data_IF_114649617305
#
_entry.id   IF_114649617305
#
_cell.length_a   1.000
_cell.length_b   1.000
_cell.length_c   1.000
_cell.angle_alpha   90.00
_cell.angle_beta   90.00
_cell.angle_gamma   90.00
#
_symmetry.space_group_name_H-M   'P 1'
#
loop_
_entity.id
_entity.type
_entity.pdbx_description
1 polymer ?
#
# COMPACT_ATOMS: atom_id res chain seq x y z
N UNK A 1 -10.29 -22.30 3.16
CA UNK A 1 -9.42 -22.21 2.78
C UNK A 1 -8.78 -22.20 1.34
N UNK A 2 -9.72 -21.08 0.28
CA UNK A 2 -9.44 -21.08 -0.84
C UNK A 2 -8.89 -19.48 -0.84
N UNK A 3 -9.31 -18.96 -0.02
CA UNK A 3 -8.49 -16.97 0.19
C UNK A 3 -7.04 -17.26 1.05
N UNK A 4 -7.20 -18.21 1.98
CA UNK A 4 -5.83 -18.40 2.87
C UNK A 4 -4.43 -18.82 1.59
N UNK A 5 -5.16 -20.13 0.72
CA UNK A 5 -4.21 -20.21 -0.40
C UNK A 5 -3.50 -19.10 -1.41
N UNK A 6 -4.69 -18.91 -1.78
CA UNK A 6 -4.53 -17.46 -3.09
C UNK A 6 -3.44 -16.50 -2.36
N UNK A 7 -3.87 -16.03 -1.11
CA UNK A 7 -2.78 -15.36 -0.93
C UNK A 7 -1.07 -15.96 0.08
N UNK A 8 -1.35 -16.94 0.26
CA UNK A 8 -0.41 -17.68 0.33
C UNK A 8 0.54 -17.38 -1.09
N UNK A 9 0.13 -18.11 -2.09
CA UNK A 9 0.56 -18.16 -3.89
C UNK A 9 1.20 -16.60 -4.11
N UNK A 10 -0.30 -15.28 -3.79
CA UNK A 10 0.05 -14.59 -4.21
C UNK A 10 1.81 -13.66 -3.91
N UNK A 11 1.93 -13.83 -2.10
CA UNK A 11 2.74 -13.18 -1.96
C UNK A 11 3.98 -14.25 -1.98
N UNK A 12 4.20 -15.48 -2.67
CA UNK A 12 5.51 -16.05 -2.80
C UNK A 12 5.62 -15.33 -4.16
N UNK A 13 4.28 -14.96 -5.22
CA UNK A 13 5.14 -14.62 -6.17
C UNK A 13 5.63 -12.56 -6.18
N UNK A 14 4.97 -12.10 -5.25
CA UNK A 14 5.39 -10.75 -4.83
C UNK A 14 6.87 -11.02 -4.40
N UNK A 15 7.48 -12.06 -3.10
CA UNK A 15 8.64 -12.14 -3.02
C UNK A 15 9.33 -12.32 -3.79
N UNK A 16 9.14 -13.31 -4.83
CA UNK A 16 9.94 -13.70 -6.39
C UNK A 16 10.23 -12.75 -7.02
N UNK A 17 9.36 -11.56 -7.07
CA UNK A 17 9.72 -10.26 -8.25
C UNK A 17 10.50 -9.35 -7.17
N UNK A 18 10.37 -9.33 -6.42
CA UNK A 18 11.63 -8.47 -5.56
C UNK A 18 13.03 -9.04 -5.20
N UNK A 19 12.93 -10.68 -5.45
CA UNK A 19 14.29 -10.95 -5.43
C UNK A 19 14.38 -11.75 -6.49
N UNK A 20 13.67 -11.18 -8.12
CA UNK A 20 13.87 -11.87 -9.49
C UNK A 20 15.57 -11.18 -9.97
N UNK A 21 16.65 -12.35 -10.14
CA UNK A 21 17.54 -12.30 -10.09
C UNK A 21 18.27 -11.41 -11.88
N UNK A 22 17.08 -11.20 -12.14
CA UNK A 22 17.15 -10.22 -13.57
C UNK A 22 16.37 -9.54 -13.49
N UNK A 23 16.63 -8.21 -14.40
CA UNK A 23 15.55 -6.92 -14.84
C UNK A 23 14.10 -7.57 -14.73
N UNK A 24 13.65 -6.70 -13.88
CA UNK A 24 11.83 -6.85 -14.02
C UNK A 24 11.35 -5.19 -14.33
N UNK A 25 10.80 -4.90 -15.47
CA UNK A 25 10.50 -3.79 -16.02
C UNK A 25 8.95 -3.83 -15.38
N UNK A 26 8.33 -2.84 -14.98
CA UNK A 26 6.88 -2.38 -14.93
C UNK A 26 6.60 -1.48 -15.15
N UNK A 27 5.48 -1.62 -16.13
CA UNK A 27 4.73 -0.18 -16.75
C UNK A 27 3.46 0.11 -16.14
N UNK A 28 3.28 1.32 -15.53
CA UNK A 28 2.22 1.32 -14.42
C UNK A 28 1.18 1.99 -15.04
N UNK A 29 0.68 2.14 -16.05
CA UNK A 29 -0.58 3.18 -16.74
C UNK A 29 -1.81 3.60 -15.76
N UNK A 30 -2.22 4.08 -15.87
CA UNK A 30 -3.50 4.09 -14.98
C UNK A 30 -3.61 3.86 -13.90
N UNK A 31 -4.21 3.22 -12.96
CA UNK A 31 -4.71 2.59 -11.64
C UNK A 31 -4.14 1.01 -11.60
N UNK A 32 -3.22 1.35 -10.32
CA UNK A 32 -2.43 0.23 -10.03
C UNK A 32 -2.77 0.56 -8.53
N UNK A 33 -3.37 -0.80 -7.97
CA UNK A 33 -3.94 -0.76 -6.90
C UNK A 33 -3.72 -2.17 -6.30
N UNK A 34 -3.65 -2.51 -4.50
CA UNK A 34 -3.61 -3.61 -4.23
C UNK A 34 -2.78 -4.87 -5.28
N UNK A 35 -3.50 -5.91 -5.51
CA UNK A 35 -2.47 -6.97 -5.83
C UNK A 35 -1.82 -5.95 -7.58
N UNK A 36 -2.19 -4.95 -7.46
CA UNK A 36 -1.36 -4.14 -9.08
C UNK A 36 0.05 -3.97 -8.40
N UNK A 37 -0.10 -2.98 -7.23
CA UNK A 37 0.99 -2.89 -6.39
C UNK A 37 1.62 -4.20 -6.28
N UNK A 38 2.15 -5.54 -5.75
CA UNK A 38 2.27 -6.04 -5.58
C UNK A 38 3.28 -7.09 -7.33
N UNK A 39 2.75 -6.46 -7.84
CA UNK A 39 2.80 -7.02 -9.26
C UNK A 39 3.87 -6.28 -9.96
N UNK A 40 4.07 -5.09 -9.42
CA UNK A 40 4.56 -3.89 -9.95
C UNK A 40 5.41 -2.99 -9.13
N UNK A 41 5.43 -2.98 -7.79
CA UNK A 41 6.46 -1.97 -7.18
C UNK A 41 7.44 -2.21 -6.90
N UNK A 42 7.36 -4.14 -6.48
CA UNK A 42 8.97 -4.36 -6.33
C UNK A 42 9.46 -4.98 -7.28
N UNK A 43 9.23 -4.49 -8.50
CA UNK A 43 9.98 -4.77 -9.26
C UNK A 43 11.73 -3.61 -9.80
N UNK A 44 12.69 -4.07 -10.12
CA UNK A 44 13.52 -3.56 -10.52
C UNK A 44 13.94 -2.00 -10.71
N UNK A 45 12.93 -2.05 -12.20
CA UNK A 45 12.55 -1.06 -12.74
C UNK A 45 11.25 -0.58 -12.81
N UNK A 46 10.68 0.70 -12.42
CA UNK A 46 9.01 0.53 -11.76
C UNK A 46 8.57 2.34 -12.52
N UNK A 47 7.80 1.86 -13.79
CA UNK A 47 7.70 3.29 -14.57
C UNK A 47 6.09 3.28 -14.84
N UNK A 48 6.23 4.98 -14.02
CA UNK A 48 4.98 5.61 -14.43
C UNK A 48 4.93 6.55 -15.54
N UNK A 49 3.63 6.86 -15.68
CA UNK A 49 3.36 8.14 -16.60
C UNK A 49 2.15 8.94 -16.38
N UNK A 50 1.95 9.83 -17.42
CA UNK A 50 1.18 11.01 -17.16
C UNK A 50 -0.26 10.63 -16.44
N UNK A 51 -0.85 9.28 -16.50
CA UNK A 51 -2.56 8.83 -16.53
C UNK A 51 -1.85 7.80 -14.95
N UNK A 52 -0.99 8.00 -14.02
CA UNK A 52 -0.65 7.01 -13.74
C UNK A 52 -1.13 7.06 -12.23
N UNK A 53 -2.13 6.84 -11.59
CA UNK A 53 -2.53 6.91 -10.33
C UNK A 53 -2.38 5.37 -9.32
N UNK A 54 -1.67 5.40 -8.33
CA UNK A 54 -1.10 4.45 -7.59
C UNK A 54 -1.64 4.66 -6.27
N UNK A 55 -2.31 3.41 -5.41
CA UNK A 55 -3.02 3.81 -4.02
C UNK A 55 -3.05 2.35 -3.31
N UNK A 56 -3.26 2.40 -2.20
CA UNK A 56 -3.59 1.06 -1.83
C UNK A 56 -4.62 0.88 -0.77
N UNK A 57 -6.01 0.89 -1.54
CA UNK A 57 -7.32 1.63 -0.50
C UNK A 57 -7.71 0.16 0.06
N UNK A 58 -7.46 -0.69 0.37
CA UNK A 58 -7.36 -2.61 1.44
C UNK A 58 -8.16 -2.05 2.97
N UNK A 59 -7.58 -0.84 3.37
CA UNK A 59 -8.84 -0.39 4.90
C UNK A 59 -9.84 -0.15 4.38
N UNK A 60 -10.33 0.41 3.16
CA UNK A 60 -11.85 0.42 2.87
C UNK A 60 -13.12 -0.16 2.60
N UNK A 61 -11.83 -1.72 2.51
CA UNK A 61 -12.54 -2.66 2.23
C UNK A 61 -12.28 -4.03 3.53
N UNK A 62 -11.78 -3.50 4.96
CA UNK A 62 -11.61 -4.30 5.85
C UNK A 62 -10.33 -5.03 5.86
N UNK A 63 -10.00 -4.67 5.20
CA UNK A 63 -8.02 -5.53 4.85
C UNK A 63 -7.03 -4.19 4.77
N UNK A 64 -5.45 -5.16 5.48
CA UNK A 64 -4.65 -4.57 5.23
C UNK A 64 -4.13 -4.16 3.99
N UNK A 65 -3.32 -3.03 3.72
CA UNK A 65 -2.04 -3.02 2.32
C UNK A 65 -1.10 -4.24 2.58
N UNK A 66 -1.58 -4.94 1.64
CA UNK A 66 -0.89 -6.54 1.97
C UNK A 66 -0.30 -6.62 0.53
N UNK A 67 0.06 -7.27 0.13
CA UNK A 67 0.91 -7.47 -1.15
C UNK A 67 2.53 -7.26 -1.04
N UNK A 68 3.03 -6.65 0.06
CA UNK A 68 4.44 -6.38 0.66
C UNK A 68 4.03 -4.49 0.47
N UNK A 69 3.12 -4.44 0.57
CA UNK A 69 2.85 -2.85 0.30
C UNK A 69 3.10 -2.31 1.95
N UNK A 70 3.04 -2.95 2.88
CA UNK A 70 3.20 -2.37 4.27
C UNK A 70 5.05 -1.75 4.13
N UNK A 71 5.46 -2.99 3.64
CA UNK A 71 7.36 -2.52 3.35
C UNK A 71 7.52 -0.84 2.27
N UNK A 72 6.86 -1.35 1.41
CA UNK A 72 6.51 0.33 0.49
C UNK A 72 6.19 1.23 1.20
N UNK A 73 5.21 1.55 1.67
CA UNK A 73 4.67 2.37 3.06
C UNK A 73 5.78 2.52 4.11
N UNK A 74 6.90 1.48 4.65
CA UNK A 74 7.54 2.00 5.82
C UNK A 74 8.52 2.20 5.05
N UNK A 75 9.06 2.85 3.86
CA UNK A 75 10.43 3.41 3.09
C UNK A 75 9.69 4.76 2.67
N UNK A 76 8.34 5.13 2.55
CA UNK A 76 7.76 6.10 2.09
C UNK A 76 8.64 7.49 3.46
N UNK A 77 9.06 8.43 3.15
CA UNK A 77 9.67 9.75 3.40
C UNK A 77 8.77 9.91 4.94
N UNK A 78 9.10 10.13 6.36
CA UNK A 78 8.81 10.26 7.53
C UNK A 78 7.39 9.42 8.01
N UNK A 79 6.23 10.29 7.61
CA UNK A 79 4.98 9.73 7.94
C UNK A 79 3.81 9.61 6.71
N UNK A 80 4.88 9.62 5.64
CA UNK A 80 4.18 9.43 4.34
C UNK A 80 2.89 8.36 3.93
N UNK A 81 4.04 6.99 4.09
CA UNK A 81 3.39 6.00 4.54
C UNK A 81 2.25 5.74 5.09
N UNK A 82 1.90 6.16 6.53
CA UNK A 82 0.93 6.66 7.07
C UNK A 82 -0.49 6.67 6.83
N UNK A 83 0.19 8.19 5.80
CA UNK A 83 -0.92 8.45 5.49
C UNK A 83 -1.67 7.83 4.54
N UNK A 84 -0.76 7.49 3.31
CA UNK A 84 -1.12 6.86 2.52
C UNK A 84 -2.11 5.14 2.77
N UNK A 85 -1.24 4.90 3.45
CA UNK A 85 -2.37 3.39 3.73
C UNK A 85 -3.58 3.50 4.96
N UNK A 86 -3.58 4.79 5.03
CA UNK A 86 -4.79 5.13 6.05
C UNK A 86 -5.74 5.85 5.32
N UNK A 87 -5.48 6.85 4.57
CA UNK A 87 -6.54 7.81 3.29
C UNK A 87 -6.81 7.25 1.92
N UNK A 88 -6.15 6.05 1.41
CA UNK A 88 -6.13 5.50 0.15
C UNK A 88 -5.91 6.53 -0.45
N UNK A 89 -5.27 7.71 -0.32
CA UNK A 89 -4.90 8.69 -1.37
C UNK A 89 -4.33 8.82 -2.69
N UNK A 90 -4.30 9.05 -3.77
CA UNK A 90 -3.89 8.51 -4.95
C UNK A 90 -2.80 9.59 -5.16
N UNK A 91 -1.64 8.20 -5.29
CA UNK A 91 -0.51 8.74 -5.74
C UNK A 91 -0.30 9.33 -7.12
N UNK A 92 -0.43 10.59 -7.89
CA UNK A 92 0.16 10.61 -9.09
C UNK A 92 1.91 10.48 -9.77
N UNK A 93 2.60 10.57 -10.58
CA UNK A 93 3.66 9.54 -11.16
C UNK A 93 4.68 10.18 -10.00
N UNK A 94 4.88 11.83 -9.47
CA UNK A 94 5.78 12.64 -9.19
C UNK A 94 5.43 11.74 -7.32
N UNK A 95 4.50 11.92 -7.21
CA UNK A 95 3.86 11.67 -5.16
C UNK A 95 4.61 10.04 -5.54
N UNK A 96 4.33 9.14 -6.81
CA UNK A 96 4.26 7.86 -6.57
C UNK A 96 6.23 7.48 -6.53
N UNK A 97 6.89 8.43 -7.52
CA UNK A 97 8.40 8.45 -7.04
C UNK A 97 8.83 8.48 -6.06
N UNK A 98 8.01 9.64 -5.59
CA UNK A 98 8.61 10.52 -3.61
C UNK A 98 8.53 9.45 -2.55
N UNK A 99 6.87 8.51 -2.57
CA UNK A 99 6.99 8.10 -2.12
C UNK A 99 7.83 6.50 -2.13
N UNK A 100 8.40 6.07 -3.32
CA UNK A 100 9.67 4.89 -3.08
C UNK A 100 8.37 3.53 -3.97
N UNK A 101 7.26 4.07 -4.90
CA UNK A 101 6.53 2.95 -5.17
C UNK A 101 6.68 3.27 -6.73
N UNK A 102 7.62 3.83 -7.22
CA UNK A 102 7.96 3.97 -8.93
C UNK A 102 9.50 4.35 -8.67
N UNK A 103 10.29 4.61 -9.92
CA UNK A 103 11.39 4.80 -10.15
C UNK A 103 11.59 6.30 -10.83
N UNK A 104 10.89 5.77 -12.07
CA UNK A 104 11.03 6.64 -14.03
C UNK A 104 9.52 6.88 -14.02
N UNK A 105 9.40 7.89 -14.57
CA UNK A 105 8.65 8.14 -15.17
C UNK A 105 9.25 8.75 -17.01
N UNK A 106 8.39 8.16 -17.91
CA UNK A 106 8.38 8.40 -19.33
C UNK A 106 7.44 8.46 -20.14
N UNK A 107 6.82 9.37 -20.68
CA UNK A 107 5.20 9.97 -21.02
C UNK A 107 4.87 8.45 -21.92
N UNK A 108 3.58 8.20 -21.60
CA UNK A 108 3.16 7.19 -22.28
C UNK A 108 3.20 6.78 -23.57
N UNK A 109 3.62 8.33 -24.64
CA UNK A 109 3.38 7.88 -25.98
C UNK A 109 4.84 7.33 -26.38
N UNK A 110 5.89 7.56 -25.34
CA UNK A 110 7.66 6.48 -25.85
C UNK A 110 7.35 5.78 -25.13
N UNK A 111 6.44 4.96 -24.87
CA UNK A 111 6.38 3.76 -24.31
C UNK A 111 6.88 2.30 -25.35
N UNK A 112 6.05 2.48 -26.39
CA UNK A 112 6.05 1.31 -27.21
C UNK A 112 7.62 1.69 -28.13
N UNK A 113 8.32 3.14 -28.05
CA UNK A 113 9.64 2.78 -28.73
C UNK A 113 10.53 2.29 -27.42
N UNK A 114 10.54 2.21 -26.30
CA UNK A 114 11.19 1.91 -25.57
C UNK A 114 11.20 0.56 -25.40
N UNK A 115 9.99 -0.47 -25.24
CA UNK A 115 9.78 -1.53 -25.47
C UNK A 115 10.40 -2.07 -26.20
N UNK A 116 10.15 -1.72 -27.53
CA UNK A 116 10.63 -2.25 -28.72
C UNK A 116 11.84 -2.34 -29.16
N UNK A 117 12.99 -0.88 -27.77
CA UNK A 117 14.12 -1.60 -27.77
C UNK A 117 14.76 -2.46 -26.67
N UNK A 118 14.06 -2.23 -25.61
CA UNK A 118 14.02 -3.44 -24.86
C UNK A 118 13.86 -4.84 -25.25
N UNK A 119 13.30 -5.61 -26.22
CA UNK A 119 12.49 -6.55 -26.36
C UNK A 119 14.05 -6.82 -27.52
N UNK A 120 14.34 -5.87 -28.48
CA UNK A 120 15.39 -6.30 -29.37
C UNK A 120 17.05 -6.63 -28.67
N UNK A 121 17.33 -5.50 -27.70
CA UNK A 121 18.66 -5.41 -26.95
C UNK A 121 18.72 -6.48 -25.51
N UNK A 122 17.89 -6.49 -25.00
CA UNK A 122 17.51 -7.08 -23.48
C UNK A 122 18.25 -5.92 -22.55
N UNK A 123 18.67 -4.84 -22.91
CA UNK A 123 19.51 -3.37 -21.83
C UNK A 123 18.04 -2.88 -21.02
N UNK A 124 18.12 -3.08 -19.72
CA UNK A 124 17.82 -2.56 -19.07
C UNK A 124 17.79 -0.95 -19.01
N UNK A 125 19.12 -0.43 -19.17
CA UNK A 125 19.20 0.58 -19.08
C UNK A 125 19.02 1.79 -19.57
N UNK A 126 18.30 1.17 -20.93
CA UNK A 126 17.36 2.14 -21.65
C UNK A 126 15.98 2.90 -20.77
N UNK A 127 15.57 2.05 -19.87
CA UNK A 127 14.90 3.04 -18.97
C UNK A 127 15.39 4.04 -18.30
N UNK A 128 16.20 4.46 -18.08
CA UNK A 128 16.82 5.41 -16.94
C UNK A 128 17.53 5.81 -18.59
N UNK A 129 17.57 6.05 -19.63
CA UNK A 129 18.09 6.48 -20.51
C UNK A 129 16.77 7.31 -21.42
N UNK A 130 16.13 6.83 -21.60
CA UNK A 130 14.38 7.03 -21.77
C UNK A 130 13.90 8.19 -20.59
N UNK A 131 14.20 7.86 -19.31
CA UNK A 131 13.60 9.17 -18.35
C UNK A 131 14.41 10.34 -17.97
N UNK A 132 15.51 10.05 -18.73
CA UNK A 132 16.65 11.31 -18.20
C UNK A 132 16.31 12.14 -19.14
N UNK A 133 15.12 11.89 -20.11
CA UNK A 133 14.91 13.30 -20.96
C UNK A 133 13.37 13.99 -20.82
N UNK A 134 12.75 13.64 -19.34
CA UNK A 134 11.78 14.01 -19.00
C UNK A 134 12.00 14.57 -17.43
N UNK A 135 11.06 15.37 -17.06
CA UNK A 135 10.95 15.61 -15.60
C UNK A 135 9.78 14.96 -15.25
N UNK A 136 9.37 13.98 -14.00
CA UNK A 136 7.91 13.75 -13.58
C UNK A 136 7.67 14.99 -13.00
N UNK A 137 5.77 14.86 -13.16
CA UNK A 137 5.00 16.26 -12.61
C UNK A 137 5.81 16.62 -11.26
N UNK A 138 5.77 17.52 -10.42
CA UNK A 138 5.89 18.12 -8.83
C UNK A 138 5.32 17.00 -8.28
N UNK A 139 5.86 16.61 -6.98
CA UNK A 139 4.37 15.45 -5.69
C UNK A 139 4.05 16.86 -5.29
N UNK A 140 2.22 16.14 -5.09
CA UNK A 140 1.25 16.85 -4.58
C UNK A 140 1.05 16.75 -3.26
N UNK A 141 1.95 16.10 -2.56
CA UNK A 141 0.96 16.11 -0.80
C UNK A 141 2.16 16.97 0.07
N UNK A 142 2.06 17.66 1.15
CA UNK A 142 2.93 18.03 1.81
C UNK A 142 3.47 17.35 2.63
N UNK A 143 4.88 17.13 2.79
CA UNK A 143 5.08 16.19 4.02
C UNK A 143 5.57 16.90 5.04
N UNK A 144 5.46 18.27 5.50
CA UNK A 144 5.29 19.20 6.58
C UNK A 144 4.28 18.69 7.20
N UNK A 145 3.25 18.96 6.35
CA UNK A 145 1.79 18.62 7.52
C UNK A 145 1.26 17.23 7.66
N UNK A 146 1.77 16.17 6.63
CA UNK A 146 1.77 15.03 6.76
C UNK A 146 2.34 14.03 8.11
N UNK A 147 3.94 14.58 8.10
CA UNK A 147 4.84 14.86 9.42
C UNK A 147 4.12 15.13 10.54
N UNK A 148 3.56 16.54 10.53
CA UNK A 148 3.03 16.77 12.03
C UNK A 148 2.03 15.87 12.29
N UNK A 149 1.17 15.76 11.28
CA UNK A 149 -0.58 14.69 11.49
C UNK A 149 -0.47 13.29 11.78
N UNK A 150 0.61 12.87 11.51
CA UNK A 150 0.76 11.41 11.44
C UNK A 150 1.76 10.75 12.10
N UNK A 151 2.12 11.66 12.88
CA UNK A 151 3.51 11.20 14.03
C UNK A 151 2.84 10.13 14.94
N UNK A 152 1.84 10.24 15.50
CA UNK A 152 1.60 9.26 16.57
C UNK A 152 1.88 8.14 16.10
N UNK A 153 1.98 7.36 17.27
CA UNK A 153 1.64 5.84 16.73
C UNK A 153 0.74 5.08 16.63
N UNK A 154 -0.17 5.03 17.44
CA UNK A 154 -2.04 5.01 17.36
C UNK A 154 -2.81 5.89 16.45
N UNK A 155 -3.58 5.00 15.80
CA UNK A 155 -4.79 5.46 15.28
C UNK A 155 -5.51 6.99 16.27
N UNK A 156 -6.17 6.55 17.19
CA UNK A 156 -6.78 7.38 18.06
C UNK A 156 -5.72 8.62 18.26
N UNK A 157 -4.76 8.77 18.38
CA UNK A 157 -3.71 9.75 18.30
C UNK A 157 -3.69 10.76 16.88
N UNK A 158 -3.21 10.18 16.15
CA UNK A 158 -3.21 10.48 14.79
C UNK A 158 -4.99 11.85 14.39
N UNK A 159 -5.93 10.57 14.91
CA UNK A 159 -7.56 11.46 14.63
C UNK A 159 -7.60 12.27 15.18
N UNK A 160 -7.04 12.33 16.84
CA UNK A 160 -7.00 13.59 17.61
C UNK A 160 -6.07 14.70 16.87
N UNK A 161 -4.83 14.57 16.56
CA UNK A 161 -4.08 15.40 16.06
C UNK A 161 -4.63 15.97 14.64
N UNK A 162 -5.47 15.14 13.95
CA UNK A 162 -6.11 15.98 12.45
C UNK A 162 -7.40 16.52 12.75
N UNK A 163 -8.21 16.22 14.06
CA UNK A 163 -9.23 16.90 14.11
C UNK A 163 -9.02 18.28 15.43
N UNK A 164 -7.44 17.92 15.60
CA UNK A 164 -7.13 19.33 16.32
C UNK A 164 -6.81 20.60 15.35
N UNK A 165 -5.78 20.05 14.29
CA UNK A 165 -5.38 21.45 13.28
C UNK A 165 -6.63 21.89 12.68
N UNK A 166 -7.62 21.29 12.48
CA UNK A 166 -8.82 22.33 11.26
C UNK A 166 -8.45 22.97 10.39
N UNK A 167 -7.14 22.26 9.37
CA UNK A 167 -6.67 22.35 8.16
C UNK A 167 -7.74 21.81 7.51
N UNK A 168 -7.74 22.42 5.88
CA UNK A 168 -8.91 21.51 4.49
C UNK A 168 -8.09 20.10 4.81
N UNK A 169 -6.67 20.11 4.71
CA UNK A 169 -5.99 18.91 4.56
C UNK A 169 -6.63 18.23 5.57
N UNK A 170 -6.11 17.89 6.97
CA UNK A 170 -6.65 17.57 8.30
C UNK A 170 -8.35 16.84 8.19
N UNK A 171 -8.72 18.10 7.56
CA UNK A 171 -10.23 17.64 7.59
C UNK A 171 -10.85 16.37 6.97
N UNK A 172 -10.11 16.55 5.48
CA UNK A 172 -10.15 15.34 4.43
C UNK A 172 -9.50 14.00 4.79
N UNK A 173 -8.39 14.18 5.47
CA UNK A 173 -7.86 12.95 6.30
C UNK A 173 -8.48 12.34 7.50
N UNK A 174 -9.16 13.19 7.78
CA UNK A 174 -10.14 12.67 8.96
C UNK A 174 -11.20 12.11 8.62
N UNK A 175 -12.06 12.67 7.87
CA UNK A 175 -13.07 12.03 6.55
C UNK A 175 -12.62 10.38 6.55
N UNK A 176 -11.25 10.42 5.31
CA UNK A 176 -11.04 9.20 4.68
C UNK A 176 -11.06 8.44 5.89
N UNK A 177 -9.96 8.73 7.15
CA UNK A 177 -9.88 7.74 7.92
C UNK A 177 -10.96 7.49 8.54
N UNK A 178 -11.88 7.94 8.66
CA UNK A 178 -13.83 7.82 9.49
C UNK A 178 -14.13 6.88 8.81
N UNK A 179 -14.19 6.40 7.20
CA UNK A 179 -14.71 5.75 5.84
C UNK A 179 -14.20 4.59 6.26
N UNK A 180 -12.42 3.86 6.90
CA UNK A 180 -12.16 2.94 6.50
C UNK A 180 -12.01 1.90 8.11
N UNK A 181 -11.96 0.67 8.00
CA UNK A 181 -12.28 -0.60 9.03
C UNK A 181 -11.03 0.37 9.98
N UNK A 182 -11.78 0.49 11.60
CA UNK A 182 -10.66 0.35 12.36
C UNK A 182 -9.66 -0.24 12.45
N UNK A 183 -10.26 -1.38 12.67
CA UNK A 183 -9.73 -2.26 13.37
C UNK A 183 -7.98 -2.84 12.27
N UNK A 184 -8.50 -2.26 10.62
CA UNK A 184 -7.26 -2.75 9.37
C UNK A 184 -6.74 -1.46 9.18
N UNK A 185 -7.21 0.03 9.66
CA UNK A 185 -6.32 0.68 10.39
C UNK A 185 -5.56 0.80 11.17
N UNK A 186 -5.74 0.06 12.44
CA UNK A 186 -4.55 -0.06 13.38
C UNK A 186 -3.69 -0.99 12.82
N UNK A 187 -4.35 -2.16 12.42
CA UNK A 187 -3.31 -3.38 11.92
C UNK A 187 -1.98 -2.68 11.03
N UNK A 188 -3.39 -1.97 10.21
CA UNK A 188 -1.92 -0.90 9.13
C UNK A 188 -0.79 -0.33 9.51
N UNK A 189 -0.91 0.11 10.77
CA UNK A 189 -0.36 1.41 11.37
C UNK A 189 1.26 0.22 12.21
N UNK A 190 0.36 -0.67 12.97
CA UNK A 190 1.95 -1.93 13.69
C UNK A 190 2.47 -2.62 12.11
N UNK A 191 2.08 -3.01 11.36
CA UNK A 191 2.53 -3.32 10.15
C UNK A 191 3.43 -2.67 9.33
N UNK A 192 2.91 -1.06 9.14
CA UNK A 192 4.11 -0.61 8.61
C UNK A 192 5.54 -0.02 9.71
N UNK A 193 5.33 -0.19 10.99
CA UNK A 193 6.23 0.08 11.92
C UNK A 193 7.09 -1.47 12.12
N UNK A 194 6.57 -2.46 11.94
CA UNK A 194 7.35 -3.63 11.99
C UNK A 194 7.52 -3.81 10.67
N UNK A 195 7.41 -3.82 9.76
CA UNK A 195 7.63 -3.43 8.11
C UNK A 195 9.28 -2.38 7.96
N UNK A 196 9.31 -1.45 9.04
CA UNK A 196 10.27 -0.43 9.21
C UNK A 196 11.14 -1.08 9.90
N UNK A 197 11.16 -1.44 10.49
CA UNK A 197 12.25 -2.57 11.42
C UNK A 197 12.85 -3.67 10.73
N UNK A 198 11.90 -4.57 10.26
CA UNK A 198 12.36 -5.83 9.44
C UNK A 198 13.27 -5.40 8.41
N UNK A 199 12.55 -4.07 7.79
CA UNK A 199 13.21 -3.88 6.37
C UNK A 199 13.24 -5.14 5.49
N UNK A 200 12.56 -5.84 5.29
CA UNK A 200 12.33 -7.50 4.77
C UNK A 200 11.04 -7.61 3.86
N UNK A 201 11.10 -7.96 2.46
CA UNK A 201 9.96 -8.21 2.01
C UNK A 201 9.09 -9.60 2.20
N UNK A 202 10.01 -10.56 2.53
CA UNK A 202 9.74 -11.76 3.40
C UNK A 202 9.10 -11.43 4.70
N UNK A 203 9.65 -10.31 5.53
CA UNK A 203 9.19 -10.48 6.98
C UNK A 203 7.79 -9.53 6.98
N UNK A 204 7.65 -8.50 5.76
CA UNK A 204 6.44 -7.86 5.56
C UNK A 204 5.32 -9.00 5.02
N UNK A 205 5.42 -9.52 4.43
CA UNK A 205 4.52 -10.73 3.40
C UNK A 205 4.69 -11.26 4.63
N UNK A 206 5.19 -12.05 5.40
CA UNK A 206 4.63 -13.11 6.63
C UNK A 206 3.80 -11.93 7.20
N UNK A 207 4.16 -11.42 8.03
CA UNK A 207 2.90 -10.20 8.90
C UNK A 207 1.88 -9.96 8.35
N UNK A 208 2.01 -9.16 6.61
CA UNK A 208 0.53 -8.89 6.10
C UNK A 208 0.12 -10.68 6.32
N UNK A 209 0.00 -11.88 6.10
CA UNK A 209 -0.44 -13.08 5.78
C UNK A 209 -1.13 -13.46 7.13
N UNK A 210 -0.69 -12.90 8.52
CA UNK A 210 -1.30 -13.64 10.10
C UNK A 210 -2.42 -12.26 9.77
N UNK A 211 -2.69 -11.34 9.06
CA UNK A 211 -3.71 -10.45 8.93
C UNK A 211 -4.71 -10.95 7.85
N UNK A 212 -4.17 -11.37 7.03
CA UNK A 212 -5.40 -12.15 5.93
C UNK A 212 -5.83 -13.22 5.82
N UNK A 213 -4.94 -13.97 6.29
CA UNK A 213 -5.02 -15.27 6.74
C UNK A 213 -6.34 -15.56 7.77
N UNK A 214 -6.56 -14.26 8.84
CA UNK A 214 -7.86 -14.25 9.61
C UNK A 214 -8.76 -13.23 9.57
N UNK A 215 -8.83 -12.58 8.35
CA UNK A 215 -9.21 -11.22 7.71
C UNK A 215 -10.66 -11.88 7.72
N UNK A 216 -11.17 -12.79 7.46
CA UNK A 216 -12.60 -13.41 7.01
C UNK A 216 -12.74 -13.77 7.91
N UNK A 217 -12.44 -14.25 8.86
CA UNK A 217 -13.07 -14.60 10.22
C UNK A 217 -13.10 -13.95 11.75
N UNK A 218 -12.15 -13.43 11.59
CA UNK A 218 -11.91 -12.43 12.83
C UNK A 218 -11.37 -10.81 12.11
N UNK A 219 -11.66 -10.46 11.03
CA UNK A 219 -11.28 -9.15 10.32
C UNK A 219 -12.50 -8.52 9.98
N UNK A 220 -13.06 -7.59 9.04
CA UNK A 220 -13.56 -6.84 9.00
C UNK A 220 -13.81 -7.18 7.11
N UNK A 221 -13.15 -8.11 6.59
CA UNK A 221 -12.61 -8.20 5.04
C UNK A 221 -14.21 -8.38 4.54
N UNK A 222 -14.98 -9.00 5.40
CA UNK A 222 -16.38 -10.05 4.08
C UNK A 222 -17.33 -8.20 4.11
N UNK A 223 -17.58 -8.59 5.19
CA UNK A 223 -18.26 -6.62 5.16
C UNK A 223 -17.91 -5.91 4.31
N UNK A 224 -16.68 -5.19 4.29
CA UNK A 224 -16.14 -4.57 3.29
C UNK A 224 -16.35 -4.58 2.20
N UNK A 225 -15.81 -6.00 1.45
CA UNK A 225 -16.34 -6.91 0.01
C UNK A 225 -17.65 -6.25 -0.28
N UNK A 226 -18.98 -6.71 0.96
CA UNK A 226 -19.97 -7.00 0.58
C UNK A 226 -20.69 -5.26 0.21
N UNK A 227 -20.39 -4.59 1.06
CA UNK A 227 -20.53 -2.93 0.70
C UNK A 227 -19.70 -2.45 -0.06
N UNK A 228 -18.73 -2.52 -0.57
CA UNK A 228 -18.22 -1.92 -1.82
C UNK A 228 -18.43 -2.52 -3.24
N UNK A 229 -18.27 -4.44 -2.81
CA UNK A 229 -18.22 -4.81 -4.55
C UNK A 229 -19.55 -5.22 -4.65
N UNK A 230 -20.31 -5.86 -3.82
CA UNK A 230 -21.64 -7.10 -3.75
C UNK A 230 -23.34 -6.37 -3.67
N UNK A 231 -23.13 -5.95 -2.68
CA UNK A 231 -24.05 -4.56 -2.84
C UNK A 231 -24.22 -3.30 -3.38
N UNK A 232 -22.93 -2.58 -3.02
CA UNK A 232 -22.16 -1.57 -3.66
C UNK A 232 -23.25 0.12 -2.77
N UNK A 233 -23.36 -0.65 -1.38
CA UNK A 233 -24.82 0.35 -0.75
C UNK A 233 -23.35 1.83 0.28
N UNK A 234 -21.66 1.21 0.35
CA UNK A 234 -21.01 2.17 0.73
C UNK A 234 -21.21 2.40 1.68
N UNK A 235 -21.91 1.26 2.30
CA UNK A 235 -22.03 1.99 4.26
C UNK A 235 -21.84 0.14 4.83
N UNK A 236 -20.80 -0.08 5.11
CA UNK A 236 -20.07 -0.87 6.05
C UNK A 236 -20.32 -1.18 7.54
N UNK A 237 -20.88 -2.06 7.98
CA UNK A 237 -21.00 -2.02 9.20
C UNK A 237 -19.86 -2.81 9.94
N UNK A 238 -18.48 -2.24 10.40
CA UNK A 238 -17.37 -2.55 10.70
C UNK A 238 -17.63 -3.09 12.22
N UNK A 239 -16.85 -4.00 12.48
CA UNK A 239 -17.04 -4.95 14.35
C UNK A 239 -16.62 -3.54 15.22
N UNK A 240 -15.98 -2.53 15.32
CA UNK A 240 -15.52 -1.48 15.79
C UNK A 240 -16.32 -0.46 15.17
N UNK A 241 -16.80 0.05 15.97
CA UNK A 241 -17.51 1.50 15.38
C UNK A 241 -16.80 2.48 15.37
N UNK A 242 -15.33 2.62 16.61
CA UNK A 242 -14.67 3.74 16.38
C UNK A 242 -13.09 3.43 16.27
N UNK A 243 -12.05 4.00 16.46
CA UNK A 243 -10.68 4.03 16.59
C UNK A 243 -10.48 3.31 18.04
N UNK A 244 -11.31 3.75 18.81
CA UNK A 244 -11.30 4.10 20.43
C UNK A 244 -11.87 2.62 21.01
N UNK A 245 -12.55 2.28 20.25
CA UNK A 245 -12.85 0.52 20.51
C UNK A 245 -11.65 -0.60 20.15
N UNK A 246 -10.99 -0.25 19.02
CA UNK A 246 -9.76 -1.29 18.79
C UNK A 246 -8.57 -1.18 19.99
N UNK A 247 -8.72 -2.46 20.79
CA UNK A 247 -7.95 -2.53 21.53
C UNK A 247 -6.76 -3.19 21.36
N UNK A 248 -5.72 -3.13 22.00
CA UNK A 248 -3.99 -4.11 21.67
C UNK A 248 -4.32 -5.41 21.48
N UNK A 249 -4.90 -5.76 22.16
CA UNK A 249 -5.88 -7.21 22.20
C UNK A 249 -6.29 -7.79 21.01
N UNK A 250 -6.59 -6.81 20.00
CA UNK A 250 -7.58 -7.46 18.97
C UNK A 250 -6.24 -6.97 17.95
N UNK A 251 -5.69 -6.45 17.84
CA UNK A 251 -4.15 -6.18 16.87
C UNK A 251 -3.43 -7.22 17.39
N UNK A 252 -2.92 -7.64 18.01
CA UNK A 252 -2.03 -8.59 18.79
C UNK A 252 -2.70 -9.91 18.32
N UNK A 253 -4.14 -10.32 18.09
CA UNK A 253 -4.61 -11.80 17.40
C UNK A 253 -4.72 -11.33 16.32
N UNK A 254 -4.96 -10.00 15.54
CA UNK A 254 -4.83 -10.42 13.92
C UNK A 254 -3.36 -10.84 14.04
N UNK A 255 -2.41 -10.33 14.34
CA UNK A 255 -0.92 -10.28 14.14
C UNK A 255 -0.03 -11.20 14.80
N UNK A 256 -0.62 -12.04 15.73
CA UNK A 256 0.06 -13.44 16.19
C UNK A 256 0.72 -14.37 15.17
N UNK A 257 1.70 -14.52 15.76
CA UNK A 257 2.30 -16.17 14.78
C UNK A 257 0.84 -17.17 14.62
N UNK A 258 1.39 -17.57 13.06
CA UNK A 258 -0.14 -18.75 12.84
C UNK A 258 0.79 -20.11 13.54
N UNK A 259 1.66 -20.51 13.45
CA UNK A 259 2.30 -21.75 13.80
C UNK A 259 2.86 -22.23 12.61
N UNK A 260 2.65 -23.26 12.88
CA UNK A 260 3.01 -24.49 11.31
C UNK A 260 2.23 -23.67 10.10
N UNK A 261 1.19 -22.98 10.66
CA UNK A 261 0.35 -22.50 9.12
C UNK A 261 1.13 -20.74 8.54
N UNK A 262 2.19 -20.42 9.65
CA UNK A 262 2.75 -19.07 9.25
C UNK A 262 3.47 -19.31 7.31
N UNK A 263 3.39 -18.23 7.17
CA UNK A 263 3.75 -18.00 5.32
C UNK A 263 5.54 -18.15 5.67
N UNK A 264 5.67 -19.26 4.71
CA UNK A 264 7.22 -19.55 3.97
C UNK A 264 7.30 -19.27 2.67
N UNK A 265 8.13 -18.85 2.52
CA UNK A 265 8.49 -17.82 1.66
C UNK A 265 10.25 -18.48 0.88
#
# INVERSE_FOLDING_TARGET
DYGRKFWADEYRLNAKIADYPKPYIAFMQGFTMGGGVGVSCHGSHRIVCDNSQIAMPECGIGLVPDVGGSLLLARAPGHLGAFLGLTASRMGPGDAIRAGFADHFVSRDRWPALIGQLETSGDADLVRIFASSETAPDPVFDLADINALFAAPTLPAIIAALQSAQTPFARDAAQAIGRVSPLSAACTLRLIAEARAANSIQAALRHEYRFTYRSAEHGDFIEGIRAAIIDKDRTPHWRHASAEQVTDDDISHMLAPLGDADLTL
#
